data_IF_251715198771
#
_entry.id   IF_251715198771
#
_cell.length_a   1.000
_cell.length_b   1.000
_cell.length_c   1.000
_cell.angle_alpha   90.00
_cell.angle_beta   90.00
_cell.angle_gamma   90.00
#
_symmetry.space_group_name_H-M   'P 1'
#
loop_
_entity.id
_entity.type
_entity.pdbx_description
1 polymer ?
#
# COMPACT_ATOMS: atom_id res chain seq x y z
N UNK A 1 -24.80 1.26 -27.06
CA UNK A 1 -24.23 1.56 -26.88
C UNK A 1 -23.55 1.30 -26.66
N UNK A 2 -24.08 1.32 -26.71
CA UNK A 2 -23.20 1.07 -25.88
C UNK A 2 -22.42 0.98 -25.83
N UNK A 3 -22.68 1.22 -25.56
CA UNK A 3 -21.50 1.20 -25.22
C UNK A 3 -21.49 1.10 -24.81
N UNK A 4 -21.85 1.17 -24.04
CA UNK A 4 -21.21 1.21 -24.00
C UNK A 4 -20.95 0.54 -23.74
N UNK A 5 -21.07 0.37 -23.00
CA UNK A 5 -20.16 -0.25 -22.40
C UNK A 5 -19.67 -0.07 -22.99
N UNK A 6 -19.50 -0.89 -23.06
CA UNK A 6 -18.77 -0.66 -23.00
C UNK A 6 -17.99 -0.30 -22.75
N UNK A 7 -18.00 0.27 -23.13
CA UNK A 7 -17.64 1.00 -22.84
C UNK A 7 -17.31 0.72 -21.82
N UNK A 8 -17.60 1.14 -21.83
CA UNK A 8 -17.70 1.33 -20.77
C UNK A 8 -16.91 0.70 -19.87
N UNK A 9 -16.92 0.18 -19.92
CA UNK A 9 -15.71 -0.24 -19.26
C UNK A 9 -14.45 0.16 -19.88
N UNK A 10 -13.92 0.44 -20.60
CA UNK A 10 -12.70 0.66 -20.59
C UNK A 10 -12.17 2.48 -20.39
N UNK A 11 -13.94 3.13 -20.43
CA UNK A 11 -13.50 4.34 -20.11
C UNK A 11 -13.33 4.45 -17.90
N UNK A 12 -13.66 3.48 -17.73
CA UNK A 12 -13.89 3.05 -16.52
C UNK A 12 -12.54 2.62 -15.82
N UNK A 13 -11.61 2.12 -16.88
CA UNK A 13 -10.30 1.94 -16.12
C UNK A 13 -9.64 2.94 -16.12
N UNK A 14 -9.51 3.86 -17.30
CA UNK A 14 -8.63 5.63 -17.55
C UNK A 14 -8.94 6.41 -16.19
N UNK A 15 -10.34 6.20 -15.58
CA UNK A 15 -10.79 6.71 -14.38
C UNK A 15 -10.00 7.01 -13.30
N UNK A 16 -10.04 7.84 -12.88
CA UNK A 16 -9.36 7.76 -11.01
C UNK A 16 -10.04 6.73 -10.25
N UNK A 17 -9.36 5.57 -9.69
CA UNK A 17 -9.74 4.90 -8.39
C UNK A 17 -10.30 6.08 -7.33
N UNK A 18 -11.75 5.58 -6.64
CA UNK A 18 -12.18 6.25 -5.56
C UNK A 18 -11.77 5.71 -4.17
N UNK A 19 -11.79 4.23 -4.51
CA UNK A 19 -11.37 3.76 -3.57
C UNK A 19 -10.42 2.34 -3.62
N UNK A 20 -10.17 1.55 -2.76
CA UNK A 20 -8.91 0.47 -2.87
C UNK A 20 -9.49 -0.36 -3.66
N UNK A 21 -10.44 -0.84 -3.86
CA UNK A 21 -11.27 -1.70 -4.39
C UNK A 21 -10.89 -1.63 -5.76
N UNK A 22 -11.19 -0.25 -6.11
CA UNK A 22 -11.06 0.08 -7.65
C UNK A 22 -9.63 0.11 -7.89
N UNK A 23 -9.14 0.35 -7.34
CA UNK A 23 -7.31 0.80 -7.32
C UNK A 23 -6.84 -0.83 -7.46
N UNK A 24 -7.20 -2.08 -7.02
CA UNK A 24 -6.98 -3.13 -7.22
C UNK A 24 -7.52 -3.60 -8.63
N UNK A 25 -8.76 -3.55 -8.69
CA UNK A 25 -9.10 -4.36 -9.85
C UNK A 25 -8.43 -3.37 -10.96
N UNK A 26 -8.17 -2.35 -11.30
CA UNK A 26 -7.27 -1.33 -12.24
C UNK A 26 -5.86 -2.35 -12.30
N UNK A 27 -5.48 -3.14 -11.75
CA UNK A 27 -3.81 -3.80 -11.66
C UNK A 27 -3.97 -5.13 -12.21
N UNK A 28 -3.04 -5.29 -12.65
CA UNK A 28 -2.86 -6.69 -13.76
C UNK A 28 -3.29 -7.83 -13.21
N UNK A 29 -3.93 -8.92 -13.06
CA UNK A 29 -4.37 -9.28 -12.48
C UNK A 29 -3.48 -10.60 -11.66
N UNK A 30 -2.02 -10.65 -11.77
CA UNK A 30 -1.67 -11.28 -11.26
C UNK A 30 -1.13 -10.32 -10.05
N UNK A 31 -1.36 -9.17 -9.67
CA UNK A 31 -0.62 -8.26 -9.05
C UNK A 31 -1.76 -8.48 -7.83
N UNK A 32 -3.16 -8.64 -8.41
CA UNK A 32 -4.15 -8.24 -7.64
C UNK A 32 -4.17 -9.30 -6.52
N UNK A 33 -3.59 -10.35 -6.33
CA UNK A 33 -3.36 -11.16 -5.41
C UNK A 33 -2.61 -10.77 -4.38
N UNK A 34 -1.46 -10.54 -4.56
CA UNK A 34 -0.61 -9.84 -3.67
C UNK A 34 -1.06 -8.67 -3.16
N UNK A 35 -1.78 -7.53 -4.13
CA UNK A 35 -2.04 -6.48 -3.17
C UNK A 35 -3.05 -6.50 -2.13
N UNK A 36 -3.92 -7.47 -2.36
CA UNK A 36 -5.33 -7.89 -1.72
C UNK A 36 -4.44 -8.28 -0.64
N UNK A 37 -4.11 -10.03 -0.39
CA UNK A 37 -2.89 -10.22 1.11
C UNK A 37 -2.26 -9.19 1.24
N UNK A 38 -1.91 -7.96 0.97
CA UNK A 38 -0.99 -6.58 2.05
C UNK A 38 -2.13 -6.11 2.32
N UNK A 39 -3.02 -5.60 1.26
CA UNK A 39 -4.83 -4.90 2.17
C UNK A 39 -4.58 -5.63 3.51
N UNK A 40 -4.73 -6.89 3.37
CA UNK A 40 -5.43 -7.64 4.34
C UNK A 40 -4.77 -7.78 5.70
N UNK A 41 -3.50 -7.57 5.41
CA UNK A 41 -2.64 -7.75 6.07
C UNK A 41 -2.25 -6.67 7.26
N UNK A 42 -2.26 -5.27 6.28
CA UNK A 42 -2.71 -3.92 7.14
C UNK A 42 -3.64 -3.51 7.75
N UNK A 43 -4.73 -3.93 7.16
CA UNK A 43 -6.18 -4.12 7.79
C UNK A 43 -6.30 -4.54 9.35
N UNK A 44 -5.45 -6.26 9.25
CA UNK A 44 -5.70 -6.91 10.25
C UNK A 44 -4.25 -6.33 11.69
N UNK A 45 -3.07 -5.42 10.85
CA UNK A 45 -2.34 -4.53 12.07
C UNK A 45 -2.85 -4.06 12.53
N UNK A 46 -4.03 -3.00 11.35
CA UNK A 46 -4.30 -1.47 12.21
C UNK A 46 -5.79 -1.60 12.10
N UNK A 47 -6.46 -1.80 12.89
CA UNK A 47 -8.43 -2.65 12.45
C UNK A 47 -8.70 -0.92 12.02
N UNK A 48 -8.01 -0.47 13.33
CA UNK A 48 -8.61 1.44 13.24
C UNK A 48 -8.09 2.42 12.23
N UNK A 49 -7.79 1.74 11.15
CA UNK A 49 -7.14 2.49 10.02
C UNK A 49 -7.93 2.83 9.29
N UNK A 50 -8.43 4.32 8.64
CA UNK A 50 -8.88 4.52 7.76
C UNK A 50 -8.15 4.23 6.54
N UNK A 51 -9.14 3.12 5.47
CA UNK A 51 -8.74 3.47 3.99
C UNK A 51 -9.21 3.77 3.09
N UNK A 52 -8.31 4.46 2.14
CA UNK A 52 -8.83 5.56 1.65
C UNK A 52 -7.73 5.87 0.31
N UNK A 53 -8.23 6.30 -1.18
CA UNK A 53 -7.37 6.96 -2.17
C UNK A 53 -7.14 8.58 -1.54
N UNK A 54 -5.68 8.36 -1.38
CA UNK A 54 -5.05 9.52 -1.58
C UNK A 54 -3.83 10.15 -2.25
N UNK A 55 -3.51 11.16 -2.95
CA UNK A 55 -2.54 11.28 -4.35
C UNK A 55 -2.94 10.02 -5.20
N UNK A 56 -3.93 9.08 -5.17
CA UNK A 56 -3.85 8.20 -6.57
C UNK A 56 -3.32 6.86 -6.20
N UNK A 57 -3.42 6.94 -4.75
CA UNK A 57 -2.87 5.18 -4.39
C UNK A 57 -3.57 4.97 -2.47
N UNK A 58 -3.98 3.68 -2.71
CA UNK A 58 -4.27 3.08 -1.88
C UNK A 58 -3.56 3.68 -0.12
N UNK A 59 -3.75 4.31 0.89
CA UNK A 59 -3.02 5.06 1.51
C UNK A 59 -3.87 4.69 2.98
N UNK A 60 -3.31 4.65 3.85
CA UNK A 60 -3.88 3.83 5.51
C UNK A 60 -3.39 5.16 6.46
N UNK A 61 -4.63 5.59 7.00
CA UNK A 61 -4.50 6.53 8.36
C UNK A 61 -5.08 6.43 9.77
N UNK A 62 -4.26 6.87 10.48
CA UNK A 62 -4.19 7.18 12.06
C UNK A 62 -3.48 7.33 12.59
N UNK A 63 -4.25 8.60 13.18
CA UNK A 63 -3.86 9.50 13.23
C UNK A 63 -2.45 10.32 12.66
N UNK A 64 -2.87 10.59 11.32
CA UNK A 64 -2.10 10.86 10.60
C UNK A 64 -1.64 9.78 9.26
N UNK A 65 -1.11 9.68 8.14
CA UNK A 65 -0.74 9.04 7.05
C UNK A 65 0.16 7.38 8.04
N UNK A 66 -0.21 6.28 7.80
CA UNK A 66 0.85 5.27 8.18
C UNK A 66 1.34 5.04 7.14
N UNK A 67 1.08 3.58 5.78
CA UNK A 67 1.40 3.22 5.00
C UNK A 67 0.79 3.23 3.88
N UNK A 68 1.49 3.23 2.32
CA UNK A 68 0.63 2.97 1.39
C UNK A 68 1.14 1.79 0.43
N UNK A 69 0.59 2.07 -0.68
CA UNK A 69 1.04 1.21 -1.86
C UNK A 69 1.12 1.44 -3.05
N UNK A 70 1.76 1.04 -3.82
CA UNK A 70 1.11 1.38 -5.39
C UNK A 70 1.87 0.42 -6.67
N UNK A 71 1.39 0.74 -7.78
CA UNK A 71 0.78 -0.30 -8.99
C UNK A 71 1.97 0.41 -9.77
N UNK A 72 2.93 -0.56 -10.02
CA UNK A 72 3.88 0.42 -11.32
C UNK A 72 4.06 -0.40 -12.52
N UNK A 73 4.29 0.21 -13.77
CA UNK A 73 4.63 -1.12 -14.87
C UNK A 73 5.01 -2.19 -14.46
N UNK A 74 6.20 -2.16 -13.55
CA UNK A 74 7.44 -3.08 -13.74
C UNK A 74 7.62 -3.87 -12.68
N UNK A 75 6.51 -3.46 -11.10
CA UNK A 75 7.17 -3.72 -10.07
C UNK A 75 6.02 -3.02 -9.11
N UNK A 76 6.08 -3.24 -7.99
CA UNK A 76 5.23 -2.74 -6.74
C UNK A 76 5.89 -1.97 -5.68
N UNK A 77 5.04 -1.19 -5.48
CA UNK A 77 5.74 -0.33 -4.36
C UNK A 77 4.95 0.07 -2.84
N UNK A 78 5.94 -0.13 -1.58
CA UNK A 78 4.86 -0.09 -0.29
C UNK A 78 6.10 0.92 0.06
N UNK A 79 5.33 2.15 0.55
CA UNK A 79 5.46 3.69 1.07
C UNK A 79 5.19 3.97 2.91
N UNK A 80 5.76 4.91 3.71
CA UNK A 80 5.53 5.29 5.01
C UNK A 80 6.46 4.45 5.77
N UNK A 81 7.56 3.71 5.21
CA UNK A 81 8.59 3.60 6.13
C UNK A 81 9.98 5.05 6.39
N UNK A 82 10.25 5.24 7.45
CA UNK A 82 10.67 6.49 7.20
C UNK A 82 12.33 6.21 7.91
N UNK A 83 12.99 6.32 7.60
CA UNK A 83 14.63 6.56 7.35
C UNK A 83 14.59 6.16 8.82
N UNK A 84 14.32 6.50 10.08
CA UNK A 84 14.99 5.82 11.14
C UNK A 84 14.27 4.34 11.59
N UNK A 85 13.15 3.99 10.89
CA UNK A 85 12.56 2.62 10.90
C UNK A 85 13.30 1.74 10.43
N UNK A 86 13.59 1.98 8.67
CA UNK A 86 14.13 1.32 7.68
C UNK A 86 15.46 1.03 8.18
N UNK A 87 16.41 1.70 8.84
CA UNK A 87 17.20 0.94 9.58
C UNK A 87 17.28 0.01 10.50
N UNK A 88 16.07 -0.10 11.18
CA UNK A 88 16.08 -0.94 12.15
C UNK A 88 15.24 -2.43 11.49
N UNK A 89 15.15 -2.06 10.30
CA UNK A 89 14.99 -3.44 9.38
C UNK A 89 15.40 -3.90 8.48
N UNK A 90 15.92 -3.27 8.03
CA UNK A 90 16.53 -3.19 6.53
C UNK A 90 17.70 -4.74 5.94
N UNK A 91 17.66 -5.10 7.04
CA UNK A 91 18.40 -6.46 7.09
C UNK A 91 16.83 -7.72 6.71
N UNK A 92 15.69 -7.56 6.92
CA UNK A 92 14.91 -8.48 6.26
C UNK A 92 14.68 -7.94 4.97
N UNK A 93 14.93 -6.67 4.56
CA UNK A 93 14.90 -6.28 3.09
C UNK A 93 16.15 -6.65 2.66
N UNK A 94 16.52 -7.45 2.19
CA UNK A 94 17.82 -8.07 1.62
C UNK A 94 17.38 -8.33 -0.07
N UNK A 95 16.23 -9.12 0.24
CA UNK A 95 16.20 -9.66 -1.37
C UNK A 95 15.28 -8.29 -1.73
N UNK A 96 14.90 -7.02 -1.86
CA UNK A 96 14.01 -6.60 -1.99
C UNK A 96 14.95 -5.09 -2.54
N UNK A 97 14.44 -4.58 -3.44
CA UNK A 97 15.33 -3.08 -4.10
C UNK A 97 14.69 -2.46 -3.24
N UNK A 98 15.40 -1.26 -2.57
CA UNK A 98 14.77 0.02 -1.97
C UNK A 98 15.68 1.36 -3.16
N UNK A 99 14.50 2.48 -3.18
CA UNK A 99 14.33 3.56 -3.49
C UNK A 99 14.74 4.62 -2.55
N UNK A 100 15.70 5.17 -1.79
CA UNK A 100 15.25 5.87 -0.66
C UNK A 100 14.33 5.32 0.22
N UNK A 101 13.67 5.60 1.23
CA UNK A 101 12.75 4.70 1.68
C UNK A 101 11.75 4.02 1.18
N UNK A 102 11.26 3.71 -0.20
CA UNK A 102 10.29 3.10 -0.95
C UNK A 102 10.81 1.86 -1.01
N UNK A 103 10.15 0.78 -0.68
CA UNK A 103 10.34 -0.73 -0.63
C UNK A 103 9.97 -1.21 -2.22
N UNK A 104 10.70 -1.79 -2.79
CA UNK A 104 10.06 -2.60 -4.32
C UNK A 104 9.83 -3.65 -3.80
N UNK A 105 8.92 -4.46 -4.36
CA UNK A 105 8.21 -5.85 -4.06
C UNK A 105 7.48 -5.94 -6.05
N UNK A 106 7.12 -7.39 -5.57
CA UNK A 106 6.10 -8.07 -6.51
C UNK A 106 5.40 -9.44 -6.49
N UNK A 107 4.55 -9.40 -7.35
CA UNK A 107 3.65 -11.04 -6.77
C UNK A 107 4.66 -12.08 -6.81
N UNK A 108 6.25 -12.14 -7.37
CA UNK A 108 7.24 -13.18 -7.12
C UNK A 108 7.82 -13.42 -5.97
N UNK A 109 7.57 -11.96 -5.54
CA UNK A 109 8.91 -11.69 -4.32
C UNK A 109 8.02 -10.65 -3.17
N UNK A 110 6.63 -11.27 -2.58
CA UNK A 110 6.03 -10.16 -1.86
C UNK A 110 6.49 -9.93 -0.52
N UNK A 111 6.31 -9.00 0.05
CA UNK A 111 6.78 -8.57 1.29
C UNK A 111 6.27 -9.35 2.16
N UNK A 112 7.12 -9.77 3.26
CA UNK A 112 6.66 -10.93 4.19
C UNK A 112 5.38 -10.14 5.57
N UNK A 113 4.70 -11.05 5.19
CA UNK A 113 3.35 -10.42 5.74
C UNK A 113 4.15 -10.33 7.70
N UNK A 114 4.75 -10.65 8.61
CA UNK A 114 5.07 -10.23 9.32
C UNK A 114 6.18 -8.65 9.52
N UNK A 115 6.85 -8.54 8.24
CA UNK A 115 7.36 -7.36 8.02
C UNK A 115 6.32 -6.51 8.16
N UNK A 116 5.44 -6.56 7.09
CA UNK A 116 4.37 -5.57 6.94
C UNK A 116 3.38 -5.43 8.41
N UNK A 117 3.28 -6.48 9.47
CA UNK A 117 2.73 -5.87 10.44
C UNK A 117 3.36 -4.97 11.52
N UNK A 118 4.73 -5.27 11.38
CA UNK A 118 5.63 -4.54 12.26
C UNK A 118 5.67 -3.27 11.94
N UNK A 119 6.32 -3.03 10.73
CA UNK A 119 5.79 -1.81 10.39
C UNK A 119 4.75 -1.07 10.37
N UNK A 120 3.55 -1.60 10.28
CA UNK A 120 2.57 -0.92 10.55
C UNK A 120 2.52 -0.47 11.96
N UNK A 121 2.54 -1.31 12.83
CA UNK A 121 2.45 -0.96 14.23
C UNK A 121 3.46 -0.03 14.84
N UNK A 122 4.82 0.05 14.09
CA UNK A 122 5.71 0.92 14.76
C UNK A 122 5.60 2.40 14.20
N UNK A 123 4.53 2.18 12.59
CA UNK A 123 4.19 3.76 12.51
C UNK A 123 2.98 3.65 13.53
N UNK A 124 2.22 3.62 13.58
CA UNK A 124 1.22 3.49 14.47
C UNK A 124 1.53 4.39 16.15
N UNK A 125 2.11 3.85 16.35
CA UNK A 125 2.81 4.43 17.33
C UNK A 125 3.63 5.49 17.62
N UNK A 126 4.42 5.50 16.13
CA UNK A 126 4.74 6.50 15.84
C UNK A 126 3.86 8.33 15.80
N UNK A 127 3.26 7.77 15.30
CA UNK A 127 1.86 8.57 14.79
C UNK A 127 1.05 8.92 16.61
N UNK A 128 1.17 7.94 17.32
CA UNK A 128 0.15 8.37 18.62
C UNK A 128 0.88 9.10 18.96
N UNK A 129 2.76 8.42 19.56
CA UNK A 129 3.80 9.65 19.94
C UNK A 129 3.53 11.29 19.39
N UNK A 130 3.39 11.46 18.11
CA UNK A 130 3.51 12.56 17.60
C UNK A 130 2.19 12.98 18.48
N UNK A 131 1.01 12.62 18.21
CA UNK A 131 -0.29 13.05 18.81
C UNK A 131 -0.37 14.14 19.91
N UNK A 132 0.52 12.79 20.65
CA UNK A 132 0.75 13.75 22.04
C UNK A 132 1.47 14.43 22.59
N UNK A 133 2.41 15.46 21.80
CA UNK A 133 3.02 15.94 21.81
C UNK A 133 2.44 17.58 21.58
N UNK A 134 1.45 17.07 20.76
CA UNK A 134 0.53 18.47 20.76
C UNK A 134 -0.30 19.14 21.48
#
# INVERSE_FOLDING_TARGET
MKGEEIKKETAKKSAKPETVDDYIANVPKEDQDVLENLRNTIKSAAPEAEEVISYGIPTYKYKGPLVHFAAFKNHLSFYGVNKSLLETVKDELKDHKLSGTTIHFSAQNPLPEEFVKKIVQKRMEQNEERAKIK
#
